data_IF_942633928336
#
_entry.id   IF_942633928336
#
_cell.length_a   1.000
_cell.length_b   1.000
_cell.length_c   1.000
_cell.angle_alpha   90.00
_cell.angle_beta   90.00
_cell.angle_gamma   90.00
#
_symmetry.space_group_name_H-M   'P 1'
#
loop_
_entity.id
_entity.type
_entity.pdbx_description
1 polymer ?
#
# COMPACT_ATOMS: atom_id res chain seq x y z
N UNK A 1 -21.37 -18.79 45.43
CA UNK A 1 -20.92 -18.33 43.63
C UNK A 1 -20.46 -17.27 43.21
N UNK A 2 -19.28 -17.54 42.96
CA UNK A 2 -18.54 -16.27 42.07
C UNK A 2 -18.87 -16.45 40.61
N UNK A 3 -19.10 -15.51 40.08
CA UNK A 3 -19.92 -15.00 38.67
C UNK A 3 -18.38 -14.37 38.29
N UNK A 4 -17.29 -15.32 37.83
CA UNK A 4 -16.45 -14.41 36.68
C UNK A 4 -17.15 -14.18 35.44
N UNK A 5 -17.07 -13.02 35.26
CA UNK A 5 -17.62 -11.85 33.93
C UNK A 5 -16.20 -11.99 33.44
N UNK A 6 -15.87 -13.17 32.00
CA UNK A 6 -14.81 -12.64 31.55
C UNK A 6 -14.73 -11.44 30.81
N UNK A 7 -13.65 -10.70 31.06
CA UNK A 7 -13.19 -8.97 30.31
C UNK A 7 -13.11 -8.90 29.06
N UNK A 8 -13.91 -8.74 28.60
CA UNK A 8 -13.47 -8.51 26.75
C UNK A 8 -12.69 -7.64 26.47
N UNK A 9 -11.68 -8.18 26.39
CA UNK A 9 -10.51 -7.44 25.69
C UNK A 9 -10.68 -6.69 24.77
N UNK A 10 -11.07 -5.46 24.98
CA UNK A 10 -11.27 -4.36 24.25
C UNK A 10 -9.77 -4.32 23.77
N UNK A 11 -9.58 -3.76 22.19
CA UNK A 11 -8.19 -3.47 21.24
C UNK A 11 -8.28 -1.88 21.06
N UNK A 12 -7.51 -1.28 22.09
CA UNK A 12 -7.81 -0.06 22.37
C UNK A 12 -7.28 0.70 21.28
N UNK A 13 -6.28 -0.18 20.26
CA UNK A 13 -5.92 0.70 18.97
C UNK A 13 -7.52 0.64 18.17
N UNK A 14 -8.25 -0.27 18.14
CA UNK A 14 -9.09 -0.48 17.13
C UNK A 14 -10.18 0.76 17.61
N UNK A 15 -10.31 1.01 18.84
CA UNK A 15 -10.86 1.84 19.49
C UNK A 15 -10.67 3.42 19.44
N UNK A 16 -9.18 3.35 19.53
CA UNK A 16 -8.87 5.06 19.29
C UNK A 16 -9.19 5.36 17.50
N UNK A 17 -9.18 4.35 17.24
CA UNK A 17 -8.98 4.14 15.48
C UNK A 17 -10.90 4.06 14.67
N UNK A 18 -11.74 3.79 15.93
CA UNK A 18 -12.83 4.29 15.77
C UNK A 18 -13.43 5.57 15.24
N UNK A 19 -14.40 5.16 13.67
CA UNK A 19 -14.41 6.63 12.72
C UNK A 19 -15.90 6.79 13.61
N UNK A 20 -16.40 8.14 13.63
CA UNK A 20 -17.65 8.32 13.89
C UNK A 20 -18.88 8.42 12.81
N UNK A 21 -19.64 7.92 12.42
CA UNK A 21 -20.67 7.79 11.61
C UNK A 21 -20.24 9.09 10.33
N UNK A 22 -20.22 9.17 9.54
CA UNK A 22 -19.62 10.20 8.48
C UNK A 22 -21.57 10.45 8.08
N UNK A 23 -21.69 11.37 7.79
CA UNK A 23 -23.14 12.29 7.04
C UNK A 23 -23.24 11.47 5.60
N UNK A 24 -24.01 11.39 4.81
CA UNK A 24 -23.90 11.27 3.69
C UNK A 24 -24.13 12.65 2.59
N UNK A 25 -24.23 13.62 3.44
CA UNK A 25 -24.55 15.08 2.81
C UNK A 25 -22.95 15.22 2.96
N UNK A 26 -21.74 14.84 3.68
CA UNK A 26 -20.57 15.76 3.78
C UNK A 26 -19.60 15.04 2.67
N UNK A 27 -19.93 13.88 2.21
CA UNK A 27 -19.64 12.96 0.89
C UNK A 27 -19.42 13.45 -0.27
N UNK A 28 -18.27 13.41 -0.84
CA UNK A 28 -17.73 14.01 -2.20
C UNK A 28 -17.14 12.88 -3.17
N UNK A 29 -16.95 12.90 -4.60
CA UNK A 29 -16.32 12.04 -5.12
C UNK A 29 -14.75 12.19 -4.83
N UNK A 30 -13.92 11.19 -4.34
CA UNK A 30 -12.66 11.20 -4.53
C UNK A 30 -12.08 10.56 -5.41
N UNK A 31 -10.79 10.84 -5.99
CA UNK A 31 -9.72 9.62 -7.38
C UNK A 31 -9.70 8.61 -6.61
N UNK A 32 -10.09 7.85 -7.85
CA UNK A 32 -9.11 6.68 -7.68
C UNK A 32 -8.12 6.36 -6.79
N UNK A 33 -7.74 5.78 -6.22
CA UNK A 33 -6.30 5.29 -5.58
C UNK A 33 -6.20 3.13 -6.39
N UNK A 34 -5.22 3.68 -7.41
CA UNK A 34 -4.92 2.56 -7.78
C UNK A 34 -3.26 1.72 -7.95
N UNK A 35 -3.38 0.91 -7.23
CA UNK A 35 -2.20 -0.62 -7.49
C UNK A 35 -1.57 -1.44 -8.71
N UNK A 36 -0.21 -1.33 -9.12
CA UNK A 36 0.18 -2.02 -10.46
C UNK A 36 0.44 -2.95 -9.89
N UNK A 37 0.32 -4.37 -10.05
CA UNK A 37 0.30 -5.60 -9.36
C UNK A 37 1.55 -6.42 -10.44
N UNK A 38 1.98 -7.34 -10.35
CA UNK A 38 2.18 -8.48 -11.24
C UNK A 38 3.58 -9.13 -11.52
N UNK A 39 4.13 -10.14 -12.42
CA UNK A 39 5.12 -10.41 -12.23
C UNK A 39 6.76 -9.41 -12.85
N UNK A 40 7.67 -9.73 -11.80
CA UNK A 40 9.32 -8.40 -11.95
C UNK A 40 9.30 -8.50 -14.05
N UNK A 41 9.25 -8.73 -14.61
CA UNK A 41 9.88 -8.53 -15.82
C UNK A 41 8.47 -8.27 -16.76
N UNK A 42 7.33 -8.01 -16.55
CA UNK A 42 5.94 -8.13 -17.34
C UNK A 42 5.76 -6.67 -17.57
N UNK A 43 6.70 -5.97 -17.09
CA UNK A 43 6.90 -4.22 -17.78
C UNK A 43 6.02 -3.62 -16.69
N UNK A 44 4.98 -3.95 -15.19
CA UNK A 44 4.84 -2.78 -14.65
C UNK A 44 5.51 -1.34 -14.49
N UNK A 45 6.58 -1.12 -14.24
CA UNK A 45 7.75 0.05 -13.96
C UNK A 45 7.26 0.59 -15.56
N UNK A 46 7.61 0.07 -16.98
CA UNK A 46 7.73 0.78 -17.87
C UNK A 46 6.20 1.59 -18.42
N UNK A 47 5.19 0.44 -18.16
CA UNK A 47 3.72 0.89 -18.05
C UNK A 47 3.44 1.98 -16.98
N UNK A 48 4.04 2.37 -15.81
CA UNK A 48 3.78 3.05 -15.16
C UNK A 48 4.56 4.50 -15.99
N UNK A 49 6.04 4.29 -15.98
CA UNK A 49 6.57 5.68 -17.34
C UNK A 49 6.04 5.81 -18.48
N UNK A 50 5.65 5.03 -19.38
CA UNK A 50 4.59 5.63 -20.26
C UNK A 50 2.92 6.23 -19.67
N UNK A 51 2.67 5.83 -18.35
CA UNK A 51 1.74 6.73 -17.99
C UNK A 51 1.80 7.69 -17.67
N UNK A 52 2.57 7.88 -16.94
CA UNK A 52 3.55 9.40 -16.36
C UNK A 52 4.71 10.43 -17.48
N UNK A 53 4.83 9.34 -18.22
CA UNK A 53 5.67 10.35 -19.40
C UNK A 53 6.81 10.40 -18.80
N UNK A 54 7.55 9.61 -18.36
CA UNK A 54 8.57 9.85 -17.60
C UNK A 54 9.70 8.46 -17.84
N UNK A 55 10.29 8.31 -17.22
CA UNK A 55 11.32 7.75 -17.35
C UNK A 55 12.42 7.18 -16.25
N UNK A 56 11.86 6.67 -15.15
CA UNK A 56 12.12 6.44 -13.73
C UNK A 56 12.76 4.47 -13.64
N UNK A 57 12.83 3.77 -15.19
CA UNK A 57 13.26 2.39 -14.97
C UNK A 57 14.42 2.99 -15.10
N UNK A 58 15.04 3.84 -16.21
CA UNK A 58 16.28 4.29 -16.37
C UNK A 58 17.18 4.74 -14.97
N UNK A 59 16.54 4.78 -13.64
CA UNK A 59 17.17 5.65 -12.97
C UNK A 59 17.37 5.11 -11.72
N UNK A 60 16.64 3.80 -11.59
CA UNK A 60 16.51 3.10 -10.76
C UNK A 60 17.47 1.68 -10.53
N UNK A 61 17.89 1.67 -9.57
CA UNK A 61 19.34 0.26 -9.31
C UNK A 61 18.48 -0.86 -10.29
N UNK A 62 19.14 -1.34 -11.42
CA UNK A 62 18.76 -2.85 -11.85
C UNK A 62 17.23 -2.36 -12.56
N UNK A 63 17.06 -1.25 -12.95
CA UNK A 63 15.95 -0.80 -13.38
C UNK A 63 14.57 -1.72 -13.33
N UNK A 64 14.18 -1.88 -12.09
CA UNK A 64 13.34 -2.59 -11.63
C UNK A 64 13.02 -1.51 -9.87
N UNK A 65 11.19 -1.54 -9.35
CA UNK A 65 10.95 -0.88 -8.62
C UNK A 65 10.97 -1.92 -7.36
N UNK A 66 11.95 -0.57 -6.19
CA UNK A 66 12.24 -1.83 -5.19
C UNK A 66 11.79 -0.75 -3.63
N UNK A 67 11.05 0.17 -3.95
CA UNK A 67 10.62 0.89 -3.33
C UNK A 67 8.94 1.46 -3.73
N UNK A 68 8.12 1.19 -2.57
CA UNK A 68 6.15 1.47 -3.06
C UNK A 68 6.16 3.08 -3.53
N UNK A 69 6.48 3.30 -4.95
CA UNK A 69 6.19 4.87 -5.63
C UNK A 69 5.06 5.18 -5.43
N UNK A 70 4.29 6.57 -4.97
CA UNK A 70 3.04 7.17 -5.23
C UNK A 70 3.04 8.46 -6.29
N UNK A 71 2.15 8.28 -7.31
CA UNK A 71 2.03 9.35 -7.38
C UNK A 71 0.24 9.91 -8.37
N UNK A 72 0.45 10.84 -9.08
CA UNK A 72 -0.87 11.46 -9.35
C UNK A 72 -0.74 11.70 -10.64
N UNK A 73 -1.98 11.50 -11.61
CA UNK A 73 -2.09 11.80 -13.14
C UNK A 73 -2.79 12.53 -12.76
N UNK A 74 -3.39 13.24 -14.21
CA UNK A 74 -4.47 13.67 -14.60
C UNK A 74 -4.76 13.36 -15.98
N UNK A 75 -5.91 12.73 -16.25
CA UNK A 75 -6.42 12.78 -17.40
C UNK A 75 -7.77 12.99 -17.62
N UNK A 76 -8.49 13.95 -18.73
CA UNK A 76 -10.06 14.56 -19.02
C UNK A 76 -10.27 15.02 -17.81
N UNK A 77 -8.94 16.14 -16.85
CA UNK A 77 -9.69 16.78 -15.77
C UNK A 77 -9.65 15.86 -14.88
N UNK A 78 -9.59 14.21 -14.65
CA UNK A 78 -9.81 13.91 -13.64
C UNK A 78 -8.09 13.04 -12.93
N UNK A 79 -8.33 13.48 -12.02
CA UNK A 79 -6.95 12.24 -11.34
C UNK A 79 -7.02 11.03 -10.87
N UNK A 80 -5.91 10.57 -11.16
CA UNK A 80 -6.13 9.19 -10.89
C UNK A 80 -4.36 8.92 -9.89
N UNK A 81 -4.44 8.33 -8.58
CA UNK A 81 -3.14 7.76 -7.81
C UNK A 81 -2.76 6.71 -7.93
N UNK A 82 -1.69 6.44 -8.94
CA UNK A 82 -1.06 5.26 -8.64
C UNK A 82 -0.11 5.29 -7.82
N UNK A 83 -0.01 3.87 -7.29
CA UNK A 83 0.74 3.23 -6.38
C UNK A 83 2.06 1.70 -6.91
N UNK A 84 2.89 2.30 -7.03
CA UNK A 84 4.10 1.31 -7.65
C UNK A 84 4.49 -0.04 -6.43
N UNK A 85 4.08 -0.88 -6.76
CA UNK A 85 4.46 -1.73 -6.35
C UNK A 85 5.80 -3.13 -6.90
N UNK A 86 6.92 -3.22 -5.43
CA UNK A 86 7.77 -4.09 -6.24
C UNK A 86 7.39 -5.31 -6.57
N UNK A 87 7.77 -6.05 -7.91
CA UNK A 87 7.50 -7.27 -7.89
C UNK A 87 7.95 -8.28 -7.98
N UNK A 88 9.42 -8.33 -7.39
CA UNK A 88 9.85 -9.61 -6.29
C UNK A 88 9.30 -10.14 -5.05
N UNK A 89 9.35 -11.42 -5.06
CA UNK A 89 8.82 -12.37 -4.38
C UNK A 89 9.00 -11.84 -2.66
N UNK A 90 10.51 -11.18 -2.24
CA UNK A 90 10.88 -10.81 -0.83
C UNK A 90 9.86 -9.29 -0.42
N UNK A 91 8.93 -8.76 -1.52
CA UNK A 91 8.09 -7.82 -0.91
C UNK A 91 6.57 -7.82 -0.89
N UNK A 92 6.36 -9.12 -0.69
CA UNK A 92 5.47 -9.59 -0.94
C UNK A 92 4.36 -9.24 0.73
N UNK A 93 5.17 -8.14 1.62
CA UNK A 93 3.93 -7.37 2.54
C UNK A 93 4.02 -5.74 1.78
N UNK A 94 4.70 -5.71 1.01
CA UNK A 94 4.60 -4.55 0.24
C UNK A 94 3.45 -4.55 -0.84
N UNK A 95 3.37 -5.51 -1.42
CA UNK A 95 2.11 -5.73 -2.18
C UNK A 95 0.54 -6.20 -1.47
N UNK A 96 0.65 -6.46 -0.40
CA UNK A 96 -0.61 -6.50 0.45
C UNK A 96 -0.67 -5.42 0.92
N UNK A 97 0.15 -4.74 1.46
CA UNK A 97 -0.17 -3.09 1.43
C UNK A 97 -0.85 -2.04 0.82
N UNK A 98 0.45 -2.53 -0.70
CA UNK A 98 -0.82 -1.76 -2.02
C UNK A 98 -2.10 -1.86 -1.90
N UNK A 99 -2.02 -3.45 -2.28
CA UNK A 99 -3.30 -3.76 -2.14
C UNK A 99 -4.80 -3.62 -1.38
N UNK A 100 -4.16 -3.34 -0.42
CA UNK A 100 -4.98 -2.87 0.97
C UNK A 100 -5.52 -1.42 1.28
N UNK A 101 -4.70 -0.63 0.49
CA UNK A 101 -4.60 1.10 0.25
C UNK A 101 -5.22 1.33 -0.60
N UNK A 102 -5.85 0.58 -1.85
CA UNK A 102 -6.35 1.01 -3.05
C UNK A 102 -8.20 0.39 -3.77
N UNK A 103 -8.49 0.85 -4.19
CA UNK A 103 -9.78 0.69 -4.33
C UNK A 103 -9.68 -0.12 -6.21
N UNK A 104 -8.56 -0.25 -6.44
CA UNK A 104 -8.66 -0.53 -7.81
C UNK A 104 -6.83 -1.50 -7.90
N UNK A 105 -6.69 -2.55 -8.39
CA UNK A 105 -5.57 -3.06 -8.55
C UNK A 105 -5.74 -3.27 -10.43
N UNK A 106 -4.09 -2.94 -10.93
CA UNK A 106 -4.02 -3.33 -12.40
C UNK A 106 -3.50 -4.52 -12.11
N UNK A 107 -3.78 -5.73 -13.23
CA UNK A 107 -2.97 -6.52 -12.60
C UNK A 107 -2.21 -6.84 -14.03
N UNK A 108 -1.13 -6.23 -14.07
CA UNK A 108 -0.28 -6.39 -15.49
C UNK A 108 0.56 -7.83 -16.14
N UNK A 109 -0.04 -8.35 -16.62
CA UNK A 109 0.58 -9.78 -16.98
C UNK A 109 1.18 -9.54 -19.14
N UNK A 110 2.51 -10.26 -18.77
CA UNK A 110 2.82 -10.33 -20.43
C UNK A 110 2.67 -10.94 -21.28
N UNK A 111 2.16 -10.43 -22.65
CA UNK A 111 1.54 -11.59 -23.48
C UNK A 111 1.66 -12.54 -24.15
N UNK A 112 3.88 -12.63 -23.96
CA UNK A 112 4.22 -13.73 -24.44
C UNK A 112 4.92 -14.84 -23.51
N UNK A 113 4.59 -14.54 -21.90
CA UNK A 113 5.38 -14.97 -21.14
C UNK A 113 4.18 -15.64 -20.36
N UNK A 114 2.83 -15.12 -20.13
CA UNK A 114 1.65 -15.38 -19.37
C UNK A 114 1.83 -15.35 -17.76
N UNK A 115 1.03 -16.34 -17.63
CA UNK A 115 0.83 -16.33 -16.00
C UNK A 115 1.76 -17.18 -15.15
N UNK A 116 2.46 -16.04 -14.63
CA UNK A 116 3.75 -16.33 -13.48
C UNK A 116 3.41 -16.47 -11.86
N UNK A 117 4.26 -17.02 -10.98
CA UNK A 117 3.87 -17.43 -9.83
C UNK A 117 3.27 -16.53 -8.70
N UNK A 118 4.35 -15.10 -9.17
CA UNK A 118 4.19 -13.79 -8.59
C UNK A 118 2.71 -13.01 -9.24
N UNK A 119 2.14 -13.42 -10.41
CA UNK A 119 0.76 -12.87 -10.99
C UNK A 119 -0.02 -13.70 -10.26
N UNK A 120 0.16 -14.50 -9.82
CA UNK A 120 -0.88 -15.86 -8.89
C UNK A 120 -1.18 -14.70 -7.31
N UNK A 121 0.08 -14.77 -6.94
CA UNK A 121 0.11 -14.27 -5.85
C UNK A 121 -0.13 -12.93 -5.34
N UNK A 122 -0.26 -12.11 -6.77
CA UNK A 122 -0.80 -10.63 -6.60
C UNK A 122 -2.31 -10.46 -6.84
N UNK A 123 -2.86 -11.49 -7.34
CA UNK A 123 -4.19 -12.27 -7.58
C UNK A 123 -4.60 -12.08 -5.88
N UNK A 124 -4.28 -12.81 -5.30
CA UNK A 124 -4.86 -13.36 -4.55
C UNK A 124 -4.87 -12.16 -3.12
N UNK A 125 -3.56 -11.34 -3.50
CA UNK A 125 -3.51 -10.15 -2.79
C UNK A 125 -5.07 -9.12 -2.89
N UNK A 126 -5.17 -8.63 -4.00
CA UNK A 126 -6.11 -8.34 -4.73
C UNK A 126 -7.34 -9.09 -4.88
N UNK A 127 -7.77 -9.97 -4.27
CA UNK A 127 -8.99 -10.71 -3.90
C UNK A 127 -8.87 -10.49 -2.09
N UNK A 128 -8.23 -10.75 -1.40
CA UNK A 128 -8.45 -10.99 0.10
C UNK A 128 -8.69 -9.41 0.57
N UNK A 129 -7.62 -8.48 -0.61
CA UNK A 129 -8.36 -7.19 0.22
C UNK A 129 -9.83 -6.95 -0.27
N UNK A 130 -10.56 -7.18 -1.16
CA UNK A 130 -11.93 -7.61 -1.51
C UNK A 130 -11.59 -5.86 -3.20
N UNK A 131 -10.57 -5.79 -3.34
CA UNK A 131 -10.22 -4.77 -4.72
C UNK A 131 -10.74 -5.08 -6.01
N UNK A 132 -11.43 -4.26 -6.79
CA UNK A 132 -11.55 -4.88 -8.28
C UNK A 132 -10.54 -5.38 -9.57
N UNK A 133 -10.18 -5.89 -9.89
CA UNK A 133 -9.06 -6.32 -10.74
C UNK A 133 -9.03 -5.68 -12.18
N UNK A 134 -8.87 -5.01 -12.87
CA UNK A 134 -8.39 -4.56 -14.35
C UNK A 134 -7.07 -5.19 -14.92
N UNK A 135 -7.56 -6.15 -15.67
CA UNK A 135 -6.21 -6.78 -16.45
C UNK A 135 -5.79 -5.91 -17.46
N UNK A 136 -4.27 -5.81 -17.56
CA UNK A 136 -3.48 -4.86 -18.30
C UNK A 136 -2.38 -6.02 -19.08
N UNK A 137 -2.60 -6.79 -20.06
CA UNK A 137 -2.13 -7.90 -21.08
C UNK A 137 -0.98 -6.40 -21.99
N UNK A 138 -0.02 -6.47 -21.10
CA UNK A 138 1.43 -5.98 -21.83
C UNK A 138 2.28 -6.82 -22.40
N UNK A 139 2.82 -5.80 -23.11
CA UNK A 139 3.79 -6.44 -24.58
C UNK A 139 3.06 -7.08 -25.69
N UNK A 140 1.77 -6.52 -26.14
CA UNK A 140 1.23 -6.88 -27.26
C UNK A 140 1.96 -6.40 -28.55
N UNK A 141 2.94 -5.74 -28.77
CA UNK A 141 3.83 -5.24 -29.88
C UNK A 141 4.66 -6.62 -29.92
N UNK A 142 4.67 -7.56 -29.57
CA UNK A 142 5.93 -8.76 -29.73
C UNK A 142 5.13 -9.77 -30.36
N UNK A 143 6.12 -10.35 -31.89
CA UNK A 143 5.45 -11.18 -32.00
C UNK A 143 5.21 -12.59 -31.64
N UNK A 144 5.81 -12.74 -30.25
CA UNK A 144 5.25 -13.80 -29.58
C UNK A 144 4.23 -13.89 -28.41
N UNK A 145 2.92 -12.41 -28.49
CA UNK A 145 2.14 -12.12 -27.58
C UNK A 145 0.89 -12.92 -28.25
N UNK A 146 0.48 -13.39 -27.44
CA UNK A 146 -0.60 -14.84 -27.16
C UNK A 146 -1.85 -13.81 -26.67
N UNK A 147 -2.48 -12.98 -26.50
CA UNK A 147 -3.77 -12.16 -25.49
C UNK A 147 -4.62 -13.71 -25.89
N UNK A 148 -5.11 -14.86 -25.93
CA UNK A 148 -5.92 -15.77 -25.74
C UNK A 148 -5.32 -16.90 -24.95
N UNK A 149 -4.32 -16.90 -25.01
CA UNK A 149 -3.39 -18.27 -24.11
C UNK A 149 -3.65 -16.83 -22.74
N UNK A 150 -3.42 -15.63 -22.65
CA UNK A 150 -3.35 -15.21 -21.26
C UNK A 150 -4.57 -15.24 -20.51
N UNK A 151 -5.85 -15.25 -21.44
CA UNK A 151 -6.93 -15.06 -20.86
C UNK A 151 -7.25 -16.22 -20.43
N UNK A 152 -7.00 -16.86 -21.19
CA UNK A 152 -7.06 -18.66 -20.57
C UNK A 152 -6.83 -18.88 -19.36
N UNK A 153 -5.86 -19.21 -19.51
CA UNK A 153 -4.58 -19.23 -17.99
C UNK A 153 -5.34 -18.32 -17.22
N UNK A 154 -5.70 -17.20 -17.04
CA UNK A 154 -6.11 -16.24 -15.98
C UNK A 154 -7.48 -16.86 -15.44
N UNK A 155 -8.91 -16.88 -16.63
CA UNK A 155 -9.82 -17.79 -16.39
C UNK A 155 -10.31 -18.75 -15.23
N UNK A 156 -8.44 -19.49 -15.07
CA UNK A 156 -8.37 -20.56 -14.07
C UNK A 156 -8.37 -20.07 -12.37
N UNK A 157 -7.67 -18.71 -11.89
CA UNK A 157 -8.16 -17.95 -11.18
C UNK A 157 -9.22 -16.93 -10.86
N UNK A 158 -10.64 -17.47 -12.22
CA UNK A 158 -11.68 -16.84 -11.95
C UNK A 158 -11.20 -15.10 -12.23
N UNK A 159 -10.87 -15.01 -13.27
CA UNK A 159 -10.74 -13.48 -13.81
C UNK A 159 -11.63 -14.06 -15.42
N UNK A 160 -12.67 -14.08 -15.47
CA UNK A 160 -13.39 -14.40 -16.34
C UNK A 160 -13.09 -13.00 -17.30
N UNK A 161 -13.11 -13.42 -18.63
CA UNK A 161 -13.01 -11.63 -19.74
C UNK A 161 -14.37 -11.69 -19.73
N UNK A 162 -15.12 -10.17 -20.15
CA UNK A 162 -16.58 -9.85 -20.15
C UNK A 162 -16.83 -10.48 -21.30
N UNK A 163 -15.97 -10.60 -22.66
CA UNK A 163 -15.98 -11.24 -24.06
C UNK A 163 -16.34 -12.84 -23.94
N UNK A 164 -16.28 -13.53 -22.97
CA UNK A 164 -16.50 -14.89 -22.17
C UNK A 164 -17.42 -15.00 -21.26
N UNK A 165 -18.42 -14.20 -21.06
CA UNK A 165 -19.53 -14.01 -20.07
C UNK A 165 -19.30 -13.72 -18.62
N UNK A 166 -17.77 -12.88 -18.41
CA UNK A 166 -17.42 -12.74 -17.18
C UNK A 166 -17.30 -11.23 -16.69
N UNK A 167 -16.59 -10.81 -15.43
CA UNK A 167 -17.01 -9.60 -15.25
C UNK A 167 -15.69 -8.96 -15.36
N UNK A 168 -14.25 -9.06 -15.67
CA UNK A 168 -13.17 -8.92 -15.38
C UNK A 168 -12.40 -7.91 -16.58
N UNK A 169 -12.55 -6.67 -16.43
CA UNK A 169 -12.01 -5.83 -17.66
C UNK A 169 -10.73 -6.05 -18.02
N UNK A 170 -10.66 -6.97 -19.46
CA UNK A 170 -9.22 -7.08 -19.88
C UNK A 170 -8.59 -5.71 -20.88
N UNK A 171 -7.07 -5.30 -21.31
CA UNK A 171 -7.08 -4.29 -21.61
C UNK A 171 -6.13 -4.68 -22.19
N UNK A 172 -5.47 -4.98 -23.30
CA UNK A 172 -4.45 -5.01 -24.42
C UNK A 172 -3.77 -3.75 -24.21
N UNK A 173 -2.35 -3.75 -24.12
CA UNK A 173 -1.53 -2.66 -23.99
C UNK A 173 0.15 -2.83 -24.42
N UNK A 174 0.83 -1.75 -24.78
CA UNK A 174 2.05 -2.01 -24.99
C UNK A 174 2.51 -0.36 -24.23
N UNK A 175 3.19 -1.29 -23.18
CA UNK A 175 4.19 0.08 -22.78
C UNK A 175 4.85 0.84 -23.12
N UNK A 176 5.64 0.09 -24.61
CA UNK A 176 6.84 0.35 -25.39
C UNK A 176 6.26 1.62 -26.29
N UNK A 177 5.13 0.99 -27.12
CA UNK A 177 4.36 1.58 -27.92
C UNK A 177 3.23 3.25 -28.22
N UNK A 178 2.90 2.67 -26.60
CA UNK A 178 1.91 3.68 -26.11
C UNK A 178 0.60 3.17 -25.73
N UNK A 179 0.23 2.01 -26.72
CA UNK A 179 -0.84 1.58 -27.53
C UNK A 179 -1.87 0.99 -26.21
N UNK A 180 -3.23 1.51 -26.35
CA UNK A 180 -4.05 0.76 -25.06
C UNK A 180 -3.97 1.55 -23.94
N UNK A 181 -2.46 2.43 -23.67
CA UNK A 181 -2.69 3.21 -21.93
C UNK A 181 -3.59 4.12 -21.71
N UNK A 182 -4.36 4.83 -23.19
CA UNK A 182 -5.57 5.94 -22.64
C UNK A 182 -6.63 4.88 -22.16
N UNK A 183 -6.55 3.79 -23.42
CA UNK A 183 -8.01 2.71 -22.92
C UNK A 183 -8.06 2.24 -21.56
N UNK A 184 -6.43 1.96 -21.34
CA UNK A 184 -6.55 1.69 -19.71
C UNK A 184 -7.09 2.61 -19.05
N UNK A 185 -6.33 3.77 -18.88
CA UNK A 185 -6.74 4.46 -17.99
C UNK A 185 -8.43 4.96 -18.02
N UNK A 186 -9.23 5.22 -18.85
CA UNK A 186 -10.64 4.98 -19.49
C UNK A 186 -11.33 4.24 -18.51
N UNK A 187 -10.95 3.01 -18.45
CA UNK A 187 -11.48 1.55 -18.01
C UNK A 187 -11.24 1.66 -16.51
N UNK A 188 -10.11 2.42 -15.92
CA UNK A 188 -9.86 2.77 -14.53
C UNK A 188 -10.95 4.04 -14.00
N UNK A 189 -11.20 5.04 -15.15
CA UNK A 189 -11.82 5.81 -14.58
C UNK A 189 -13.68 5.18 -14.21
N UNK A 190 -13.56 4.45 -15.33
CA UNK A 190 -15.12 3.98 -15.39
C UNK A 190 -15.35 2.69 -14.31
N UNK A 191 -14.13 2.08 -13.83
CA UNK A 191 -14.70 1.56 -12.94
C UNK A 191 -14.85 2.21 -11.61
N UNK A 192 -14.03 3.18 -11.35
CA UNK A 192 -14.23 4.64 -10.28
C UNK A 192 -16.06 4.72 -10.24
N UNK A 193 -15.61 5.10 -11.46
CA UNK A 193 -17.53 5.64 -11.21
C UNK A 193 -18.73 4.59 -10.94
N UNK A 194 -18.31 3.32 -11.70
CA UNK A 194 -19.08 2.02 -10.83
C UNK A 194 -19.13 2.32 -8.90
N UNK A 195 -17.85 1.63 -8.76
CA UNK A 195 -17.73 1.78 -7.18
C UNK A 195 -18.09 3.52 -6.39
N UNK A 196 -18.62 4.50 -6.99
CA UNK A 196 -18.58 5.76 -6.62
C UNK A 196 -18.21 6.32 -5.49
N UNK A 197 -16.93 6.31 -5.71
CA UNK A 197 -15.68 6.56 -4.66
C UNK A 197 -15.93 8.03 -4.46
N UNK A 198 -16.22 7.96 -2.63
CA UNK A 198 -16.62 9.13 -2.06
C UNK A 198 -15.56 9.25 -0.81
N UNK A 199 -15.21 10.01 -0.15
CA UNK A 199 -15.23 10.59 0.87
C UNK A 199 -15.37 11.92 1.49
N UNK A 200 -14.98 12.24 2.48
CA UNK A 200 -15.64 13.55 3.55
C UNK A 200 -14.05 14.60 3.29
N UNK A 201 -13.84 14.84 3.08
CA UNK A 201 -12.88 15.79 3.06
C UNK A 201 -12.58 17.10 4.23
N UNK A 202 -14.25 17.85 4.70
CA UNK A 202 -14.08 18.69 6.00
C UNK A 202 -13.91 18.32 6.79
N UNK A 203 -13.17 16.74 7.04
CA UNK A 203 -12.72 16.63 8.78
C UNK A 203 -11.12 16.19 8.89
N UNK A 204 -10.59 15.79 9.74
CA UNK A 204 -9.36 15.60 10.37
C UNK A 204 -8.88 14.81 9.29
N UNK A 205 -7.49 15.15 8.41
CA UNK A 205 -6.84 14.10 7.88
C UNK A 205 -6.59 12.41 8.64
N UNK A 206 -6.63 11.65 7.52
CA UNK A 206 -6.58 10.27 8.42
C UNK A 206 -6.20 9.48 6.78
N UNK A 207 -5.67 8.65 6.89
CA UNK A 207 -4.78 7.81 5.91
C UNK A 207 -3.69 6.68 6.62
N UNK A 208 -2.61 6.36 5.68
CA UNK A 208 -1.48 5.24 5.23
C UNK A 208 -0.23 5.62 5.28
N UNK A 209 0.52 5.06 6.31
CA UNK A 209 1.50 5.27 5.87
C UNK A 209 2.49 4.22 4.95
N UNK A 210 2.80 4.83 3.57
CA UNK A 210 3.27 4.16 2.26
C UNK A 210 4.47 3.40 2.75
N UNK A 211 5.52 4.03 2.89
CA UNK A 211 6.87 4.74 3.32
C UNK A 211 8.01 5.50 4.04
N UNK A 212 8.46 5.06 4.93
CA UNK A 212 9.05 6.06 5.99
C UNK A 212 10.55 5.75 5.69
N UNK A 213 11.29 6.75 5.88
CA UNK A 213 13.17 6.78 6.00
C UNK A 213 13.65 7.76 6.65
N UNK A 214 14.64 7.77 7.04
CA UNK A 214 15.76 8.48 7.81
C UNK A 214 16.27 9.48 7.11
N UNK A 215 16.14 10.54 6.35
CA UNK A 215 17.05 11.25 5.49
C UNK A 215 18.17 11.70 6.31
N UNK A 216 19.11 12.22 5.60
CA UNK A 216 20.56 12.39 6.71
C UNK A 216 20.07 14.16 6.77
N UNK A 217 19.52 14.54 6.49
CA UNK A 217 19.27 16.40 6.16
C UNK A 217 17.79 17.07 6.61
N UNK A 218 16.98 15.96 6.36
CA UNK A 218 15.37 16.51 6.42
C UNK A 218 14.88 16.03 7.92
N UNK A 219 15.83 14.66 8.63
CA UNK A 219 15.18 13.92 9.25
C UNK A 219 14.18 12.80 9.23
N UNK A 220 13.02 12.62 10.07
CA UNK A 220 12.48 11.42 9.95
C UNK A 220 11.19 11.80 8.81
N UNK A 221 10.93 10.88 7.60
CA UNK A 221 10.70 11.83 6.49
C UNK A 221 9.60 10.54 6.24
N UNK A 222 8.20 10.58 5.98
CA UNK A 222 7.13 9.85 5.78
C UNK A 222 6.40 10.13 4.58
N UNK A 223 6.17 9.36 3.55
CA UNK A 223 5.14 9.17 2.80
C UNK A 223 3.69 9.01 2.89
N UNK A 224 3.27 9.41 3.04
CA UNK A 224 1.52 9.38 3.57
C UNK A 224 0.57 9.43 2.32
N UNK A 225 -0.39 8.40 2.86
CA UNK A 225 -1.53 8.82 1.15
C UNK A 225 -3.15 9.07 2.05
N UNK A 226 -3.44 10.43 2.07
CA UNK A 226 -4.38 10.68 2.53
C UNK A 226 -5.82 9.65 2.00
N UNK A 227 -6.13 9.33 3.03
CA UNK A 227 -7.43 7.86 2.54
C UNK A 227 -9.05 9.31 2.99
N UNK A 228 -9.05 9.97 4.48
CA UNK A 228 -10.32 10.46 4.39
C UNK A 228 -9.57 11.93 5.05
N UNK A 229 -10.90 13.10 4.78
CA UNK A 229 -10.32 14.44 5.40
C UNK A 229 -9.18 15.12 4.73
N UNK A 230 -8.56 15.91 5.43
CA UNK A 230 -7.92 17.49 4.50
C UNK A 230 -6.40 17.10 5.63
N UNK A 231 -5.33 16.82 4.99
CA UNK A 231 -4.24 17.00 5.84
C UNK A 231 -3.52 18.37 5.51
N UNK A 232 -3.13 19.51 6.50
CA UNK A 232 -2.77 20.30 6.26
C UNK A 232 -1.06 20.27 6.99
N UNK A 233 -0.33 21.72 6.54
CA UNK A 233 0.99 21.86 7.55
C UNK A 233 0.53 23.04 8.59
N UNK A 234 1.19 22.81 9.24
CA UNK A 234 0.70 22.93 11.32
C UNK A 234 -0.08 22.14 11.84
N UNK A 235 -0.51 21.25 11.08
CA UNK A 235 -1.35 20.14 12.28
C UNK A 235 -0.65 19.37 12.50
N UNK A 236 -0.98 18.52 13.83
CA UNK A 236 -0.17 17.61 14.95
C UNK A 236 -0.98 15.98 14.05
N UNK A 237 -0.40 15.49 14.07
CA UNK A 237 -0.45 13.77 13.50
C UNK A 237 0.09 12.96 14.89
N UNK A 238 -0.83 11.45 14.80
CA UNK A 238 -0.31 10.45 15.07
C UNK A 238 0.14 9.35 14.17
N UNK A 239 1.26 8.72 14.18
CA UNK A 239 1.34 7.47 12.94
C UNK A 239 1.89 6.36 13.89
N UNK A 240 1.38 5.32 13.99
CA UNK A 240 1.56 4.52 15.10
C UNK A 240 2.18 5.04 16.15
N UNK A 241 3.39 4.02 16.47
CA UNK A 241 4.61 4.69 17.63
C UNK A 241 5.00 6.63 17.44
N UNK A 242 4.81 7.08 16.49
CA UNK A 242 5.68 8.25 16.01
C UNK A 242 4.55 9.13 16.10
N UNK A 243 4.60 10.81 16.24
CA UNK A 243 3.77 11.64 16.79
C UNK A 243 4.48 13.13 16.28
N UNK A 244 4.34 13.80 15.43
CA UNK A 244 4.60 15.37 15.59
C UNK A 244 3.75 16.47 14.67
N UNK A 245 4.65 17.53 14.36
CA UNK A 245 3.84 18.82 13.59
C UNK A 245 4.09 18.60 12.43
N UNK A 246 3.73 18.66 11.59
CA UNK A 246 3.90 18.77 10.39
C UNK A 246 4.25 19.96 9.77
N UNK A 247 5.80 19.88 9.37
CA UNK A 247 6.73 21.54 9.54
C UNK A 247 6.22 21.68 8.01
N UNK A 248 6.49 20.50 6.69
CA UNK A 248 6.34 20.59 5.69
C UNK A 248 6.12 19.29 4.97
N UNK A 249 4.95 19.61 3.85
CA UNK A 249 4.85 18.84 2.56
C UNK A 249 5.19 18.99 1.55
N UNK A 250 5.39 17.67 0.50
CA UNK A 250 5.84 17.97 -0.42
C UNK A 250 4.80 16.76 -1.75
N UNK A 251 4.26 16.89 -2.50
CA UNK A 251 3.76 16.08 -3.66
C UNK A 251 4.56 15.15 -4.39
N UNK A 252 3.97 14.53 -5.11
CA UNK A 252 4.93 13.38 -5.63
C UNK A 252 5.80 14.03 -7.08
N UNK A 253 5.72 15.18 -6.95
CA UNK A 253 6.77 15.99 -7.90
C UNK A 253 8.43 17.05 -7.37
N UNK A 254 8.11 16.95 -5.60
CA UNK A 254 8.64 17.65 -5.11
C UNK A 254 8.07 19.08 -4.58
N UNK A 255 7.27 18.98 -5.08
CA UNK A 255 6.71 20.96 -4.78
C UNK A 255 6.02 20.86 -3.20
N UNK A 256 6.37 21.68 -2.89
CA UNK A 256 5.57 22.32 -1.20
C UNK A 256 4.25 22.36 -1.63
N UNK A 257 3.49 21.55 -0.61
CA UNK A 257 1.79 21.91 -0.78
C UNK A 257 1.97 22.05 0.71
N UNK A 258 0.42 22.65 0.69
CA UNK A 258 -0.38 23.36 1.87
C UNK A 258 -1.00 22.63 2.68
N UNK A 259 -1.85 22.14 1.50
CA UNK A 259 -2.80 20.82 2.15
C UNK A 259 -2.44 19.72 1.25
N UNK A 260 -3.82 18.57 1.63
CA UNK A 260 -3.39 17.34 0.93
C UNK A 260 -4.97 17.07 1.51
N UNK A 261 -5.94 16.84 0.44
CA UNK A 261 -7.02 15.86 0.81
C UNK A 261 -7.34 14.37 0.24
N UNK A 262 -8.24 14.04 -0.02
CA UNK A 262 -8.76 12.45 -0.50
C UNK A 262 -7.98 11.94 -1.45
N UNK A 263 -6.95 10.89 -1.23
CA UNK A 263 -6.59 10.32 -1.94
C UNK A 263 -5.57 10.65 -2.93
N UNK A 264 -4.63 11.66 -1.77
CA UNK A 264 -3.92 12.29 -2.25
C UNK A 264 -2.04 12.03 -1.95
N UNK A 265 -1.25 11.41 -2.15
CA UNK A 265 -0.01 11.03 -1.66
C UNK A 265 0.65 12.49 -1.29
N UNK A 266 1.02 12.29 -0.32
CA UNK A 266 2.22 13.28 0.39
C UNK A 266 3.38 13.06 1.02
N UNK A 267 4.37 13.47 0.58
CA UNK A 267 5.83 13.45 1.33
C UNK A 267 5.85 13.88 2.72
N UNK A 268 5.66 13.92 4.03
CA UNK A 268 5.58 14.91 5.64
C UNK A 268 6.92 14.64 5.97
N UNK A 269 7.24 15.37 6.33
CA UNK A 269 8.15 16.23 7.37
C UNK A 269 7.24 16.50 8.71
N UNK A 270 8.67 16.08 10.33
CA UNK A 270 8.20 16.65 11.45
C UNK A 270 7.76 15.87 12.16
N UNK A 271 7.60 14.70 12.32
CA UNK A 271 7.78 13.29 12.79
C UNK A 271 8.77 13.34 13.63
N UNK A 272 8.61 12.72 15.20
CA UNK A 272 9.82 12.57 15.98
C UNK A 272 10.82 11.34 15.46
N UNK A 273 10.26 10.12 15.15
CA UNK A 273 10.78 8.91 14.65
C UNK A 273 10.34 8.66 13.22
N UNK A 274 11.22 7.65 12.60
CA UNK A 274 10.51 7.22 11.65
C UNK A 274 9.06 6.17 12.08
N UNK A 275 8.63 6.56 11.23
CA UNK A 275 6.81 5.30 11.13
C UNK A 275 7.19 4.23 10.67
N UNK A 276 6.05 3.26 11.14
CA UNK A 276 6.44 1.92 10.25
C UNK A 276 5.68 1.88 8.84
N UNK A 277 5.98 1.49 7.73
CA UNK A 277 4.81 1.71 6.95
C UNK A 277 3.37 0.69 7.14
N UNK A 278 2.69 0.90 6.40
CA UNK A 278 1.25 0.49 6.56
C UNK A 278 0.54 0.57 8.15
N UNK A 279 1.22 1.60 8.53
CA UNK A 279 1.06 2.24 10.30
C UNK A 279 -0.39 3.26 9.45
N UNK A 280 -1.31 3.73 10.63
CA UNK A 280 -2.57 4.70 9.96
C UNK A 280 -1.82 5.40 10.62
N UNK A 281 -1.92 6.76 10.04
CA UNK A 281 -2.06 7.92 10.92
C UNK A 281 -3.12 9.09 11.06
N UNK A 282 -3.26 9.33 11.91
CA UNK A 282 -4.66 10.73 12.51
C UNK A 282 -3.75 11.96 12.41
N UNK A 283 -4.95 13.02 11.87
CA UNK A 283 -3.97 14.17 12.63
C UNK A 283 -5.22 14.42 13.83
N UNK A 284 -4.50 15.13 15.02
CA UNK A 284 -5.05 14.94 16.14
C UNK A 284 -5.17 16.69 16.21
N UNK A 285 -5.70 17.23 18.02
CA UNK A 285 -6.29 18.54 18.02
C UNK A 285 -4.94 19.48 18.42
N UNK A 286 -4.31 18.61 19.23
CA UNK A 286 -2.63 19.09 19.98
C UNK A 286 -1.88 17.87 20.39
N UNK A 287 -0.60 18.06 20.65
CA UNK A 287 0.29 17.22 20.33
C UNK A 287 0.22 16.43 21.81
N UNK A 288 -0.30 16.79 22.87
CA UNK A 288 -0.74 16.02 23.72
C UNK A 288 -1.55 14.66 23.63
N UNK A 289 -2.71 14.76 22.73
CA UNK A 289 -3.40 14.06 22.44
C UNK A 289 -2.24 12.94 21.08
N UNK A 290 -1.47 13.35 20.26
CA UNK A 290 -0.99 13.02 19.14
C UNK A 290 -0.30 11.81 20.26
N UNK A 291 0.79 12.29 21.06
CA UNK A 291 1.72 11.72 22.07
C UNK A 291 1.11 10.67 22.98
N UNK A 292 -0.28 11.10 23.42
CA UNK A 292 -1.27 9.64 24.06
C UNK A 292 -1.41 8.78 23.28
N UNK A 293 -1.34 8.95 21.90
CA UNK A 293 -1.99 8.19 21.15
C UNK A 293 -0.65 6.97 21.00
N UNK A 294 0.55 7.76 20.25
CA UNK A 294 1.89 7.08 20.37
C UNK A 294 2.32 5.98 21.53
N UNK A 295 1.79 6.49 22.56
CA UNK A 295 2.51 5.90 23.97
C UNK A 295 1.89 4.78 23.97
N UNK A 296 0.15 4.58 23.90
CA UNK A 296 -0.87 3.73 23.61
C UNK A 296 -0.17 2.30 22.82
N UNK A 297 -0.15 3.22 21.35
CA UNK A 297 0.32 2.36 20.55
C UNK A 297 1.91 1.07 20.75
N UNK A 298 2.47 2.12 21.49
CA UNK A 298 3.75 1.47 21.69
C UNK A 298 3.51 0.21 23.16
N UNK A 299 2.64 0.83 24.04
CA UNK A 299 2.15 -0.20 25.28
C UNK A 299 1.66 -1.36 24.68
N UNK A 300 0.74 -1.57 23.49
CA UNK A 300 -0.13 -2.51 23.18
C UNK A 300 0.92 -3.09 22.07
N UNK A 301 1.86 -2.53 21.64
CA UNK A 301 2.82 -3.13 21.14
C UNK A 301 3.59 -4.31 21.72
N UNK A 302 3.93 -3.85 22.69
CA UNK A 302 4.61 -4.49 23.69
C UNK A 302 3.64 -5.31 24.35
N UNK A 303 2.92 -5.37 24.84
CA UNK A 303 1.81 -6.47 25.38
C UNK A 303 1.48 -7.61 24.42
N UNK A 304 1.61 -7.35 23.21
CA UNK A 304 1.56 -7.70 22.03
C UNK A 304 2.10 -8.86 22.00
N UNK A 305 3.49 -8.79 21.63
CA UNK A 305 4.86 -9.22 21.90
C UNK A 305 4.97 -10.37 23.14
N UNK A 306 4.72 -9.83 24.34
CA UNK A 306 4.54 -10.40 25.36
C UNK A 306 3.81 -11.50 25.79
N UNK A 307 2.44 -11.88 24.76
CA UNK A 307 1.73 -12.57 24.91
C UNK A 307 2.11 -13.90 23.49
N UNK A 308 2.65 -13.28 22.16
CA UNK A 308 3.33 -13.64 21.47
C UNK A 308 4.50 -14.93 21.92
N UNK A 309 4.96 -14.12 22.61
CA UNK A 309 6.61 -14.97 23.33
C UNK A 309 5.80 -15.53 24.28
N UNK A 310 4.61 -15.55 24.88
CA UNK A 310 4.19 -16.50 26.08
C UNK A 310 3.66 -17.78 25.25
N UNK A 311 3.04 -17.84 24.30
CA UNK A 311 2.30 -18.69 24.04
C UNK A 311 3.25 -19.42 22.84
N UNK A 312 4.27 -19.18 22.56
CA UNK A 312 5.58 -19.72 21.67
C UNK A 312 6.00 -20.30 22.91
N UNK A 313 6.20 -19.89 23.71
CA UNK A 313 6.81 -20.59 24.86
C UNK A 313 6.23 -21.81 26.07
N UNK A 314 5.58 -22.83 24.93
CA UNK A 314 5.13 -24.39 26.15
C UNK A 314 6.15 -24.73 27.41
N UNK A 315 5.75 -24.79 28.18
CA UNK A 315 6.92 -25.70 28.84
C UNK A 315 7.45 -26.57 28.41
N UNK A 316 7.27 -27.57 27.65
CA UNK A 316 7.63 -29.15 26.68
C UNK A 316 8.74 -28.01 25.85
N UNK A 317 8.27 -27.14 25.05
CA UNK A 317 9.85 -26.42 24.32
C UNK A 317 10.48 -25.98 25.09
N UNK A 318 10.20 -25.00 26.41
CA UNK A 318 11.77 -24.91 27.33
C UNK A 318 12.27 -25.82 27.53
N UNK A 319 11.50 -27.20 28.24
CA UNK A 319 12.49 -28.38 28.55
C UNK A 319 13.32 -28.66 27.13
N UNK A 320 12.38 -28.77 26.13
CA UNK A 320 13.53 -29.30 25.16
C UNK A 320 14.92 -28.57 24.58
N UNK A 321 13.97 -27.40 24.69
CA UNK A 321 15.44 -26.45 24.49
C UNK A 321 16.00 -26.43 25.39
N UNK A 322 16.61 -26.29 26.84
CA UNK A 322 17.30 -26.75 27.96
C UNK A 322 18.22 -28.36 27.70
N UNK A 323 17.15 -29.25 27.31
CA UNK A 323 17.86 -30.42 27.25
C UNK A 323 18.70 -30.43 26.12
N UNK A 324 18.77 -29.87 25.01
CA UNK A 324 19.12 -29.53 23.48
C UNK A 324 20.60 -28.86 23.92
N UNK A 325 20.72 -27.92 24.85
CA UNK A 325 22.48 -27.52 25.47
C UNK A 325 22.76 -26.55 24.72
N UNK A 326 22.75 -26.31 23.48
CA UNK A 326 23.12 -25.28 22.11
C UNK A 326 22.20 -24.54 21.40
N UNK A 327 21.58 -23.95 21.63
CA UNK A 327 20.99 -22.62 20.82
C UNK A 327 21.98 -21.75 20.71
N UNK A 328 22.86 -21.53 19.81
CA UNK A 328 23.83 -20.65 19.16
C UNK A 328 22.89 -19.63 18.30
N UNK A 329 22.42 -18.84 19.36
CA UNK A 329 21.85 -17.24 18.75
C UNK A 329 23.09 -16.47 18.05
N UNK A 330 22.47 -16.33 17.02
CA UNK A 330 23.10 -15.30 15.70
C UNK A 330 22.77 -13.42 15.32
N UNK A 331 23.11 -13.04 16.72
CA UNK A 331 22.33 -11.30 16.68
C UNK A 331 22.52 -10.62 15.50
N UNK A 332 22.33 -10.28 14.25
CA UNK A 332 22.22 -9.67 13.07
C UNK A 332 21.55 -8.31 13.13
N UNK A 333 21.87 -7.34 13.08
CA UNK A 333 21.74 -5.67 12.72
C UNK A 333 21.28 -5.86 11.25
N UNK A 334 20.05 -5.60 10.75
CA UNK A 334 20.03 -4.87 9.50
C UNK A 334 19.42 -3.39 9.26
N UNK A 335 20.48 -3.08 8.68
CA UNK A 335 19.97 -1.52 7.59
C UNK A 335 19.63 -1.28 6.89
N UNK A 336 19.14 -0.74 6.05
CA UNK A 336 18.53 -0.32 5.35
C UNK A 336 18.13 1.11 4.50
N UNK A 337 18.04 1.99 3.34
CA UNK A 337 17.42 3.21 2.73
C UNK A 337 16.53 3.40 4.05
N UNK A 338 15.18 2.41 3.18
CA UNK A 338 13.25 2.55 3.89
C UNK A 338 13.31 1.21 4.58
N UNK A 339 11.91 1.89 5.54
CA UNK A 339 11.49 0.66 6.06
C UNK A 339 10.88 -0.88 5.76
N UNK A 340 10.27 -0.64 4.48
CA UNK A 340 10.07 -1.67 4.01
C UNK A 340 11.00 -2.33 3.24
N UNK A 341 11.95 -2.02 3.20
CA UNK A 341 13.67 -2.69 2.79
C UNK A 341 13.42 -3.58 4.05
N UNK A 342 13.57 -2.68 5.24
CA UNK A 342 14.07 -3.69 6.62
C UNK A 342 13.08 -4.81 6.82
N UNK A 343 12.19 -4.77 6.65
CA UNK A 343 10.61 -5.47 6.73
C UNK A 343 11.24 -6.71 5.77
N UNK A 344 11.32 -6.45 4.75
CA UNK A 344 11.43 -7.57 3.09
C UNK A 344 12.85 -8.00 3.58
N UNK A 345 13.93 -7.79 4.04
CA UNK A 345 15.17 -9.10 4.66
C UNK A 345 14.47 -9.35 5.58
N UNK A 346 13.75 -9.36 7.00
CA UNK A 346 13.49 -9.49 7.66
C UNK A 346 12.66 -10.62 7.35
N UNK A 347 11.77 -10.87 6.58
CA UNK A 347 11.21 -11.97 6.65
C UNK A 347 11.50 -12.94 5.32
N UNK A 348 12.64 -13.17 4.66
CA UNK A 348 13.40 -13.60 4.10
C UNK A 348 14.22 -14.79 4.81
#
# INVERSE_FOLDING_TARGET
DVLCEQEEKVDVIAELLKEDEEKAEDMVPRPPVVCVMGHVDHGKTSLLDAIRKTNVTAREAGGITQHIGASVIEINDRKITFLDTPGHEAFTAMRMRGAQSTDIAILVVAADDGVMPQTVEAINHAKAAGVEIIVAINKIDKPSANIDKVKQELSEYELIPEDWGGSTIFVPVSAHTREGVTDLLEMVLLTADVLELKANPNRKGRGLVIEAELDKGKGPVATVLVQKGTLRVGETIAAGSCYGKIRAMMDDRGRRVKEAGPSTPVEILGLNDVPQAGEVFVATENEKEARSFAETFISEGKNKLIEDTKAKLSLDDLFSQIKAGNVKELPLIIKADVQGSVEAVKQS
#
